data_IF_694033947328
#
_entry.id   IF_694033947328
#
_cell.length_a   1.000
_cell.length_b   1.000
_cell.length_c   1.000
_cell.angle_alpha   90.00
_cell.angle_beta   90.00
_cell.angle_gamma   90.00
#
_symmetry.space_group_name_H-M   'P 1'
#
loop_
_entity.id
_entity.type
_entity.pdbx_description
1 polymer ?
#
# COMPACT_ATOMS: atom_id res chain seq x y z
N UNK A 1 4.27 -1.11 -0.22
CA UNK A 1 3.21 -0.84 0.60
C UNK A 1 2.32 -2.34 0.85
N UNK A 2 2.94 -3.54 0.85
CA UNK A 2 2.14 -4.83 0.62
C UNK A 2 1.43 -4.78 1.64
N UNK A 3 1.76 -4.46 2.82
CA UNK A 3 0.33 -5.00 3.97
C UNK A 3 -1.16 -5.06 3.65
N UNK A 4 -1.46 -4.41 2.91
CA UNK A 4 -3.13 -4.04 2.57
C UNK A 4 -3.18 -4.97 1.36
N UNK A 5 -2.51 -5.33 0.25
CA UNK A 5 -2.80 -6.24 -0.89
C UNK A 5 -2.25 -7.35 -0.90
N UNK A 6 -1.74 -8.28 0.13
CA UNK A 6 -1.62 -9.17 0.33
C UNK A 6 -1.50 -10.53 -0.61
N UNK A 7 -3.22 -10.43 -0.69
CA UNK A 7 -3.31 -11.69 -1.98
C UNK A 7 -2.92 -11.58 -3.80
N UNK A 8 -2.82 -10.71 -4.05
CA UNK A 8 -2.47 -9.93 -5.15
C UNK A 8 -0.85 -9.71 -4.96
N UNK A 9 -0.24 -9.74 -3.82
CA UNK A 9 1.69 -9.83 -3.68
C UNK A 9 1.58 -11.32 -3.86
N UNK A 10 0.82 -11.82 -3.34
CA UNK A 10 1.29 -13.81 -3.76
C UNK A 10 0.87 -14.01 -4.57
N UNK A 11 0.29 -13.70 -5.78
CA UNK A 11 -0.06 -14.18 -6.82
C UNK A 11 0.89 -13.87 -7.56
N UNK A 12 1.62 -12.37 -7.45
CA UNK A 12 2.68 -11.97 -8.24
C UNK A 12 3.75 -12.97 -7.85
N UNK A 13 3.92 -13.12 -6.89
CA UNK A 13 4.92 -14.36 -6.31
C UNK A 13 5.06 -15.35 -6.91
N UNK A 14 3.78 -15.86 -6.90
CA UNK A 14 3.79 -17.57 -7.52
C UNK A 14 4.15 -17.14 -9.17
N UNK A 15 4.09 -16.23 -9.51
CA UNK A 15 3.65 -16.27 -11.06
C UNK A 15 5.43 -15.69 -11.68
N UNK A 16 5.91 -14.99 -10.78
CA UNK A 16 7.52 -14.23 -11.26
C UNK A 16 8.79 -14.33 -10.30
N UNK A 17 8.33 -15.49 -9.60
CA UNK A 17 9.42 -15.66 -8.49
C UNK A 17 9.14 -14.42 -7.32
N UNK A 18 10.47 -14.60 -6.56
CA UNK A 18 10.64 -14.35 -5.23
C UNK A 18 11.50 -12.34 -6.06
N UNK A 19 10.49 -11.52 -5.82
CA UNK A 19 11.36 -9.76 -6.32
C UNK A 19 12.43 -9.65 -5.39
N UNK A 20 13.27 -9.78 -5.36
CA UNK A 20 14.46 -8.68 -4.73
C UNK A 20 15.50 -9.48 -3.00
N UNK A 21 15.83 -8.81 -2.44
CA UNK A 21 16.47 -9.51 -0.98
C UNK A 21 14.96 -9.71 -0.17
N UNK A 22 13.72 -9.89 -0.18
CA UNK A 22 12.63 -9.67 0.31
C UNK A 22 11.78 -11.45 0.70
N UNK A 23 12.81 -12.09 -0.10
CA UNK A 23 12.52 -13.10 0.51
C UNK A 23 11.64 -14.07 1.92
N UNK A 24 11.98 -13.41 3.27
CA UNK A 24 11.04 -14.23 4.26
C UNK A 24 10.01 -13.46 4.29
N UNK A 25 9.59 -11.95 3.58
CA UNK A 25 8.38 -12.12 4.02
C UNK A 25 7.18 -12.41 2.77
N UNK A 26 8.19 -12.66 1.83
CA UNK A 26 7.68 -13.37 0.80
C UNK A 26 6.85 -14.38 0.95
N UNK A 27 7.99 -15.54 1.85
CA UNK A 27 7.45 -16.64 2.10
C UNK A 27 6.30 -16.78 3.03
N UNK A 28 6.38 -15.57 4.04
CA UNK A 28 5.17 -15.56 5.14
C UNK A 28 4.09 -15.25 4.55
N UNK A 29 3.81 -14.50 3.08
CA UNK A 29 2.72 -13.88 2.74
C UNK A 29 1.94 -15.31 1.78
N UNK A 30 3.60 -16.01 0.98
CA UNK A 30 2.64 -18.00 0.31
C UNK A 30 2.09 -18.17 1.68
N UNK A 31 2.34 -18.38 2.66
CA UNK A 31 2.38 -19.35 3.69
C UNK A 31 1.21 -19.23 4.62
N UNK A 32 0.90 -18.13 4.26
CA UNK A 32 -0.70 -17.34 4.58
C UNK A 32 -1.82 -17.45 3.27
N UNK A 33 -1.47 -17.56 1.71
CA UNK A 33 -1.96 -18.02 0.76
C UNK A 33 -2.15 -18.95 0.45
N UNK A 34 -1.85 -20.47 0.71
CA UNK A 34 -1.83 -21.34 0.64
C UNK A 34 -2.73 -21.92 1.81
N UNK A 35 -2.46 -21.36 2.77
CA UNK A 35 -3.40 -21.35 4.19
C UNK A 35 -5.21 -20.76 3.84
N UNK A 36 -5.21 -19.53 3.19
CA UNK A 36 -6.53 -18.38 3.54
C UNK A 36 -7.22 -19.02 1.99
N UNK A 37 -6.43 -19.27 1.13
CA UNK A 37 -7.24 -19.42 -0.30
C UNK A 37 -6.57 -20.52 -0.80
N UNK A 38 -6.11 -21.46 -0.43
CA UNK A 38 -5.69 -22.97 -0.99
C UNK A 38 -6.31 -24.02 0.41
N UNK A 39 -6.46 -23.77 0.77
CA UNK A 39 -7.02 -24.46 2.52
C UNK A 39 -6.09 -25.71 2.26
N UNK A 40 -4.44 -25.34 2.46
CA UNK A 40 -3.74 -26.24 2.48
C UNK A 40 -3.14 -26.41 3.88
N UNK A 41 -3.03 -27.74 4.97
CA UNK A 41 -2.73 -28.11 5.77
C UNK A 41 -1.28 -27.86 6.11
N UNK A 42 -0.64 -27.72 6.98
CA UNK A 42 0.74 -27.14 7.86
C UNK A 42 1.52 -27.98 6.82
N UNK A 43 1.52 -29.37 6.39
CA UNK A 43 2.10 -30.36 5.98
C UNK A 43 2.48 -30.20 4.42
N UNK A 44 0.82 -29.87 3.79
CA UNK A 44 1.28 -29.64 2.30
C UNK A 44 1.69 -27.98 2.13
N UNK A 45 1.44 -27.20 2.98
CA UNK A 45 1.81 -25.93 3.05
C UNK A 45 3.33 -25.82 2.81
N UNK A 46 4.53 -26.76 3.76
CA UNK A 46 5.75 -27.01 3.89
C UNK A 46 5.71 -27.48 2.25
N UNK A 47 5.49 -28.66 1.96
CA UNK A 47 5.56 -29.06 0.76
C UNK A 47 5.40 -27.96 -0.30
N UNK A 48 4.55 -27.11 -0.62
CA UNK A 48 4.78 -26.39 -1.24
C UNK A 48 5.43 -24.67 -1.55
N UNK A 49 5.82 -24.72 -0.09
CA UNK A 49 6.68 -23.84 0.07
C UNK A 49 8.43 -24.16 -0.53
N UNK A 50 8.36 -25.56 -0.37
CA UNK A 50 9.83 -25.82 -0.62
C UNK A 50 9.97 -26.17 -1.39
N UNK A 51 8.81 -27.06 -3.04
CA UNK A 51 8.77 -27.12 -3.87
C UNK A 51 8.77 -25.43 -4.97
N UNK A 52 8.23 -24.21 -4.30
CA UNK A 52 8.28 -23.34 -4.69
C UNK A 52 9.57 -22.20 -5.21
N UNK A 53 10.69 -22.57 -3.62
CA UNK A 53 11.48 -22.45 -3.39
C UNK A 53 12.44 -22.91 -4.03
N UNK A 54 12.74 -24.22 -4.37
CA UNK A 54 13.63 -25.05 -5.47
C UNK A 54 13.06 -24.65 -6.59
N UNK A 55 12.17 -24.29 -7.30
CA UNK A 55 12.10 -23.77 -8.29
C UNK A 55 12.04 -22.01 -8.79
N UNK A 56 12.46 -21.59 -7.96
CA UNK A 56 12.50 -20.19 -7.94
C UNK A 56 14.14 -19.32 -7.37
N UNK A 57 14.43 -20.14 -6.45
CA UNK A 57 15.90 -19.49 -5.82
C UNK A 57 16.98 -20.36 -6.80
N UNK A 58 17.91 -19.88 -7.81
CA UNK A 58 19.06 -20.19 -7.56
C UNK A 58 20.17 -20.96 -7.04
N UNK A 59 20.41 -22.11 -6.86
CA UNK A 59 21.27 -22.83 -5.86
C UNK A 59 20.85 -23.03 -4.44
N UNK A 60 19.37 -23.22 -4.39
CA UNK A 60 18.47 -23.23 -3.28
C UNK A 60 19.30 -24.84 -2.63
N UNK A 61 19.59 -24.42 -1.33
CA UNK A 61 19.72 -24.99 -0.20
C UNK A 61 18.58 -25.75 0.95
N UNK A 62 17.99 -26.84 0.61
CA UNK A 62 16.92 -27.02 1.30
C UNK A 62 17.28 -26.85 3.36
N UNK A 63 18.65 -27.16 3.98
CA UNK A 63 19.18 -27.10 5.42
C UNK A 63 19.33 -25.44 5.39
N UNK A 64 19.50 -24.51 4.80
CA UNK A 64 19.95 -23.35 4.71
C UNK A 64 18.37 -22.30 4.72
N UNK A 65 17.24 -22.78 4.35
CA UNK A 65 16.33 -22.35 4.26
C UNK A 65 15.25 -22.70 4.95
N UNK A 66 15.47 -24.11 6.23
CA UNK A 66 14.77 -24.76 6.52
C UNK A 66 14.00 -23.87 7.96
N UNK A 67 14.81 -22.80 8.78
CA UNK A 67 14.59 -21.66 9.62
C UNK A 67 13.90 -20.98 8.80
N UNK A 68 13.56 -20.45 7.92
CA UNK A 68 13.48 -19.25 7.41
C UNK A 68 11.84 -20.07 7.04
N UNK A 69 11.40 -21.30 5.89
CA UNK A 69 9.74 -22.00 5.97
C UNK A 69 9.50 -22.25 7.10
N UNK A 70 10.25 -22.64 8.57
CA UNK A 70 9.33 -22.66 9.49
C UNK A 70 8.88 -21.44 10.04
N UNK A 71 9.66 -20.79 10.44
CA UNK A 71 9.22 -19.22 10.67
C UNK A 71 8.29 -18.69 9.63
N UNK A 72 7.77 -18.96 8.45
CA UNK A 72 7.20 -18.45 7.85
C UNK A 72 5.39 -19.80 7.97
N UNK A 73 6.04 -20.85 8.19
CA UNK A 73 4.51 -21.42 9.03
C UNK A 73 3.90 -21.57 9.95
N UNK A 74 4.68 -21.26 11.14
CA UNK A 74 4.47 -20.65 12.48
C UNK A 74 3.72 -19.23 12.44
N UNK A 75 4.44 -18.22 11.48
CA UNK A 75 3.70 -16.97 11.62
C UNK A 75 2.02 -17.58 10.81
N UNK A 76 2.21 -18.17 10.26
CA UNK A 76 0.89 -18.60 9.16
C UNK A 76 0.01 -19.20 10.05
N UNK A 77 0.68 -19.71 11.32
CA UNK A 77 -0.54 -21.19 11.63
C UNK A 77 -1.15 -20.27 13.16
N UNK A 78 -0.67 -18.65 13.33
CA UNK A 78 -1.68 -17.86 14.18
C UNK A 78 -2.83 -17.57 13.03
N UNK A 79 -3.93 -18.35 13.79
CA UNK A 79 -5.53 -17.37 13.46
C UNK A 79 -5.49 -15.83 13.24
N UNK A 80 -4.88 -14.93 13.62
CA UNK A 80 -4.70 -13.62 13.88
C UNK A 80 -3.96 -13.19 12.33
N UNK A 81 -2.93 -13.79 12.19
CA UNK A 81 -2.54 -13.58 10.98
C UNK A 81 -3.32 -13.76 9.44
N UNK A 82 -3.90 -13.58 9.41
CA UNK A 82 -4.92 -13.56 8.39
C UNK A 82 -4.48 -12.61 7.15
N UNK A 83 -4.29 -13.57 5.83
CA UNK A 83 -4.67 -12.84 4.40
C UNK A 83 -5.18 -11.48 4.27
N UNK A 84 -4.53 -10.48 4.26
CA UNK A 84 -5.18 -9.05 3.83
C UNK A 84 -5.11 -8.67 2.24
N UNK A 85 -6.35 -8.62 1.92
CA UNK A 85 -6.75 -7.91 0.55
C UNK A 85 -7.74 -7.31 1.04
N UNK A 86 -7.66 -6.08 0.40
CA UNK A 86 -8.11 -4.43 0.36
C UNK A 86 -8.31 -4.32 -0.94
N UNK A 87 -9.38 -4.54 -1.70
CA UNK A 87 -9.37 -4.05 -3.20
C UNK A 87 -10.11 -2.56 -3.41
N UNK A 88 -10.42 -1.83 -2.70
CA UNK A 88 -10.58 -0.54 -2.53
C UNK A 88 -10.76 0.36 -1.03
N UNK A 89 -10.69 1.51 -0.88
CA UNK A 89 -11.19 2.43 -0.07
C UNK A 89 -11.89 3.48 -0.43
N UNK A 90 -13.05 3.47 -0.10
CA UNK A 90 -14.06 4.99 -0.05
C UNK A 90 -13.82 6.17 0.78
N UNK A 91 -13.60 7.02 0.39
CA UNK A 91 -13.90 8.44 0.59
C UNK A 91 -14.69 9.48 0.48
N UNK A 92 -15.29 9.86 1.29
CA UNK A 92 -17.05 10.55 1.45
C UNK A 92 -16.57 11.88 1.10
N UNK A 93 -17.49 12.57 0.44
CA UNK A 93 -18.16 14.11 0.00
C UNK A 93 -17.51 14.68 1.58
N UNK A 94 -17.79 14.66 2.33
CA UNK A 94 -18.02 14.81 4.12
C UNK A 94 -16.48 15.13 4.56
N UNK A 95 -15.32 14.05 4.22
CA UNK A 95 -14.14 14.19 4.62
C UNK A 95 -13.73 15.03 3.50
N UNK A 96 -13.85 14.87 2.45
CA UNK A 96 -13.37 16.02 1.70
C UNK A 96 -13.21 17.41 1.80
N UNK A 97 -14.78 17.50 2.18
CA UNK A 97 -14.71 19.22 2.80
C UNK A 97 -14.61 19.59 4.04
N UNK A 98 -14.42 18.69 5.23
CA UNK A 98 -13.84 18.88 5.84
C UNK A 98 -12.18 19.50 5.86
N UNK A 99 -11.27 18.61 5.19
CA UNK A 99 -10.09 18.76 4.27
C UNK A 99 -9.96 19.88 4.11
N UNK A 100 -10.77 20.05 3.12
CA UNK A 100 -10.75 21.71 2.17
C UNK A 100 -11.13 22.86 2.82
N UNK A 101 -11.71 22.84 3.79
CA UNK A 101 -11.96 23.91 4.89
C UNK A 101 -11.06 24.19 5.79
N UNK A 102 -10.17 22.99 5.82
CA UNK A 102 -8.80 23.49 6.49
C UNK A 102 -8.14 24.50 6.11
N UNK A 103 -7.80 25.65 7.19
CA UNK A 103 -6.65 26.58 7.09
C UNK A 103 -4.98 26.48 7.01
N UNK A 104 -5.01 25.77 6.27
CA UNK A 104 -3.81 24.94 6.24
C UNK A 104 -3.06 24.98 4.47
N UNK A 105 -1.61 25.11 4.37
CA UNK A 105 -1.73 25.09 2.70
C UNK A 105 -2.09 23.61 2.01
N UNK A 106 -1.74 23.56 0.76
CA UNK A 106 -2.55 22.33 -0.07
C UNK A 106 -1.66 20.98 0.39
N UNK A 107 -0.26 21.38 0.44
CA UNK A 107 0.16 19.88 0.74
C UNK A 107 -0.01 19.59 1.55
N UNK A 108 0.08 20.36 2.83
CA UNK A 108 -0.60 19.92 4.45
C UNK A 108 -1.84 18.87 4.47
N UNK A 109 -2.36 19.46 3.46
CA UNK A 109 -4.20 18.96 3.19
C UNK A 109 -3.89 17.92 2.60
N UNK A 110 -2.66 17.60 1.87
CA UNK A 110 -2.64 16.32 1.38
C UNK A 110 -2.59 15.00 2.05
N UNK A 111 -1.53 15.74 3.35
CA UNK A 111 -0.90 14.35 4.28
C UNK A 111 -1.99 14.20 5.15
N UNK A 112 -3.17 15.01 5.31
CA UNK A 112 -4.79 15.03 6.18
C UNK A 112 -4.85 13.79 5.80
N UNK A 113 -5.59 14.10 4.29
CA UNK A 113 -5.65 13.34 3.56
C UNK A 113 -5.31 11.79 3.77
N UNK A 114 -4.24 11.73 3.65
CA UNK A 114 -3.57 10.74 3.08
C UNK A 114 -3.31 9.72 4.70
N UNK A 115 -3.79 10.71 5.85
CA UNK A 115 -3.44 10.06 7.16
C UNK A 115 -5.02 9.16 7.61
N UNK A 116 -6.02 9.94 6.81
CA UNK A 116 -7.61 9.67 6.84
C UNK A 116 -7.77 8.79 5.94
N UNK A 117 -7.30 7.88 4.85
CA UNK A 117 -7.08 6.78 3.85
C UNK A 117 -6.32 5.90 5.02
N UNK A 118 -5.07 6.14 5.46
CA UNK A 118 -4.18 5.11 5.88
C UNK A 118 -4.59 4.55 7.16
N UNK A 119 -5.56 5.36 8.18
CA UNK A 119 -6.55 5.36 9.08
C UNK A 119 -7.36 4.04 8.81
N UNK A 120 -8.42 4.48 7.45
CA UNK A 120 -9.78 3.43 7.14
C UNK A 120 -9.04 2.26 6.45
N UNK A 121 -7.24 2.20 5.87
CA UNK A 121 -6.91 1.03 5.86
C UNK A 121 -6.33 0.00 6.99
N UNK A 122 -5.99 0.81 7.88
CA UNK A 122 -5.66 0.13 9.27
C UNK A 122 -6.75 -0.46 10.02
N UNK A 123 -7.92 0.25 9.87
CA UNK A 123 -9.04 -0.80 10.59
C UNK A 123 -9.96 -1.44 9.64
N UNK A 124 -9.76 -1.62 8.43
CA UNK A 124 -10.40 -2.56 7.55
C UNK A 124 -9.23 -3.34 7.79
N UNK A 125 -8.03 -3.52 7.92
CA UNK A 125 -7.33 -4.75 7.95
C UNK A 125 -7.34 -4.90 9.11
N UNK A 126 -7.74 -4.62 10.59
CA UNK A 126 -8.22 -5.24 11.30
C UNK A 126 -9.50 -5.77 11.67
N UNK A 127 -10.53 -5.44 10.82
CA UNK A 127 -11.60 -6.12 10.81
C UNK A 127 -11.12 -7.56 9.68
N UNK A 128 -10.82 -7.23 9.18
CA UNK A 128 -10.23 -8.58 8.46
C UNK A 128 -9.58 -10.06 9.11
N UNK A 129 -8.48 -8.86 10.28
CA UNK A 129 -7.18 -10.27 10.73
C UNK A 129 -8.16 -10.52 12.17
N UNK A 130 -9.50 -9.69 12.87
CA UNK A 130 -10.34 -10.34 13.99
C UNK A 130 -11.84 -10.77 13.96
N UNK A 131 -12.31 -10.12 12.85
CA UNK A 131 -13.34 -10.06 12.97
C UNK A 131 -14.48 -8.98 13.08
N UNK A 132 -14.03 -8.67 13.76
CA UNK A 132 -14.41 -7.48 14.92
C UNK A 132 -14.23 -5.96 14.33
N UNK A 133 -14.97 -4.74 14.66
CA UNK A 133 -15.01 -3.53 14.34
C UNK A 133 -13.73 -3.49 15.25
N UNK A 134 -12.81 -2.19 15.11
CA UNK A 134 -12.27 -1.85 16.31
C UNK A 134 -12.69 -1.01 17.35
N UNK A 135 -12.35 -1.41 18.38
CA UNK A 135 -12.72 -0.23 19.35
C UNK A 135 -11.97 1.10 19.96
N UNK A 136 -11.25 0.95 18.81
CA UNK A 136 -9.47 1.65 19.19
C UNK A 136 -9.28 2.77 18.84
N UNK A 137 -9.65 3.89 19.64
CA UNK A 137 -9.50 5.53 19.17
C UNK A 137 -8.30 5.34 17.92
N UNK A 138 -8.63 6.42 16.39
CA UNK A 138 -7.89 6.25 15.17
C UNK A 138 -6.21 6.61 15.87
N UNK A 139 -5.35 6.13 15.68
CA UNK A 139 -3.85 6.14 16.17
C UNK A 139 -3.28 5.39 14.71
N UNK A 140 -2.43 6.56 14.53
CA UNK A 140 -1.60 6.53 13.66
C UNK A 140 0.44 6.00 13.99
N UNK A 141 1.29 5.31 13.40
CA UNK A 141 2.03 5.77 14.37
C UNK A 141 2.85 4.49 14.52
N UNK A 142 3.99 4.24 14.78
CA UNK A 142 4.94 3.27 15.06
C UNK A 142 5.24 2.08 14.29
N UNK A 143 6.65 1.78 13.49
CA UNK A 143 8.09 2.50 13.47
C UNK A 143 7.85 3.73 12.56
N UNK A 144 9.23 4.12 12.87
CA UNK A 144 9.79 4.97 12.11
C UNK A 144 9.28 5.02 10.34
N UNK A 145 9.35 3.59 9.66
CA UNK A 145 8.66 3.44 8.98
C UNK A 145 7.32 3.85 8.45
N UNK A 146 6.43 4.03 9.28
CA UNK A 146 4.90 4.57 9.43
C UNK A 146 5.09 5.80 8.81
N UNK A 147 5.95 6.76 9.38
CA UNK A 147 5.95 8.37 8.73
C UNK A 147 6.81 8.18 7.29
N UNK A 148 7.28 7.39 7.39
CA UNK A 148 8.11 7.65 5.81
C UNK A 148 7.27 6.98 4.93
N UNK A 149 6.37 5.92 5.04
CA UNK A 149 5.20 5.79 4.10
C UNK A 149 4.21 6.82 4.31
N UNK A 150 3.92 7.27 5.29
CA UNK A 150 2.60 8.79 5.35
C UNK A 150 3.94 9.36 4.24
N UNK A 151 4.77 10.07 4.23
CA UNK A 151 5.46 11.05 3.12
C UNK A 151 5.64 10.33 1.64
N UNK A 152 5.99 9.20 1.70
CA UNK A 152 5.74 8.80 0.34
C UNK A 152 4.12 8.36 -0.63
N UNK A 153 3.26 8.30 0.67
CA UNK A 153 2.31 8.12 0.00
C UNK A 153 1.62 8.98 -0.13
N UNK A 154 1.54 10.29 0.61
CA UNK A 154 1.49 11.78 0.16
C UNK A 154 1.54 12.44 -0.24
N UNK A 155 2.73 12.11 -1.64
CA UNK A 155 3.50 12.62 -2.40
C UNK A 155 4.05 14.08 -2.16
N UNK A 156 4.17 14.68 -1.12
CA UNK A 156 4.36 15.41 -0.55
C UNK A 156 6.55 15.18 0.11
N UNK A 157 7.36 15.89 -0.77
CA UNK A 157 8.52 15.52 -0.51
C UNK A 157 8.86 16.21 1.07
N UNK A 158 10.37 16.00 1.47
CA UNK A 158 10.87 16.30 2.04
C UNK A 158 11.61 17.49 1.94
N UNK A 159 11.88 18.40 0.60
CA UNK A 159 12.12 19.54 -0.20
C UNK A 159 11.33 20.69 -0.02
N UNK A 160 9.58 19.83 -0.18
CA UNK A 160 8.30 20.93 -0.05
C UNK A 160 8.54 21.50 1.46
N UNK A 161 8.24 20.80 2.79
CA UNK A 161 8.63 20.73 3.55
C UNK A 161 9.52 21.84 4.38
N UNK A 162 10.40 21.41 3.67
CA UNK A 162 11.82 22.28 3.85
C UNK A 162 11.77 23.65 3.32
N UNK A 163 11.07 23.98 2.41
CA UNK A 163 10.87 25.05 2.21
C UNK A 163 9.88 26.23 2.59
N UNK A 164 9.32 25.26 3.76
CA UNK A 164 8.38 26.63 4.81
C UNK A 164 8.88 26.29 6.18
N UNK A 165 10.51 25.83 6.02
CA UNK A 165 10.77 25.91 7.42
C UNK A 165 10.57 24.41 8.14
N UNK A 166 10.08 23.47 7.88
CA UNK A 166 10.08 22.40 8.39
C UNK A 166 11.10 21.34 8.34
N UNK A 167 11.68 20.84 9.00
CA UNK A 167 12.79 20.12 8.87
C UNK A 167 12.44 19.04 8.66
N UNK A 168 11.56 18.02 8.70
CA UNK A 168 11.10 16.63 8.21
C UNK A 168 9.66 16.88 9.14
N UNK A 169 8.94 15.01 8.69
CA UNK A 169 7.27 15.66 9.30
C UNK A 169 7.19 15.33 10.28
N UNK A 170 8.00 14.87 11.55
CA UNK A 170 7.64 15.03 12.75
C UNK A 170 7.19 16.79 12.94
N UNK A 171 7.85 17.86 12.74
CA UNK A 171 7.65 19.52 12.70
C UNK A 171 6.30 19.89 12.03
N UNK A 172 5.82 18.83 10.86
CA UNK A 172 4.26 18.78 10.78
C UNK A 172 3.22 18.41 11.33
N UNK A 173 3.66 17.31 12.06
CA UNK A 173 2.99 16.65 13.02
C UNK A 173 2.68 17.82 14.23
N UNK A 174 4.20 18.37 14.53
CA UNK A 174 3.87 19.50 16.03
C UNK A 174 2.54 20.18 15.30
N UNK A 175 3.47 20.84 14.10
CA UNK A 175 2.40 22.04 12.90
C UNK A 175 0.76 21.54 13.51
N UNK A 176 0.55 20.45 12.99
CA UNK A 176 -0.57 19.91 13.06
C UNK A 176 -1.60 19.39 14.42
N UNK A 177 -1.05 18.83 15.45
CA UNK A 177 -1.17 19.28 16.90
C UNK A 177 -1.40 20.57 17.84
N UNK A 178 -0.51 21.40 17.18
CA UNK A 178 -0.87 22.63 17.20
C UNK A 178 -2.06 23.69 16.90
N UNK A 179 -2.49 22.71 15.80
CA UNK A 179 -3.88 22.87 15.42
C UNK A 179 -5.30 22.32 15.83
N UNK A 180 -4.35 21.40 16.83
CA UNK A 180 -5.42 20.81 17.03
C UNK A 180 -6.32 19.02 16.16
N UNK A 181 -5.47 19.06 15.35
CA UNK A 181 -5.47 17.95 13.98
C UNK A 181 -5.59 16.78 14.69
N UNK A 182 -4.43 16.45 15.70
CA UNK A 182 -3.87 15.54 16.25
C UNK A 182 -3.21 15.77 17.54
N UNK A 183 -3.36 14.23 17.83
CA UNK A 183 -2.03 14.50 19.45
C UNK A 183 -1.14 13.40 19.94
N UNK A 184 -0.49 14.57 20.01
CA UNK A 184 0.91 13.41 19.85
C UNK A 184 1.00 12.78 21.40
N UNK A 185 0.80 11.31 21.07
CA UNK A 185 0.99 10.26 21.94
C UNK A 185 2.85 9.69 22.17
N UNK A 186 2.88 8.85 23.28
CA UNK A 186 4.14 8.47 23.62
C UNK A 186 4.77 7.73 22.50
N UNK A 187 5.93 7.36 22.34
CA UNK A 187 6.38 6.35 21.48
C UNK A 187 6.54 7.31 19.89
N UNK A 188 6.18 8.29 19.72
CA UNK A 188 6.00 8.84 18.20
C UNK A 188 4.42 8.37 17.06
N UNK A 189 3.83 7.96 18.37
CA UNK A 189 2.71 7.64 18.11
C UNK A 189 1.58 8.83 17.85
N UNK A 190 0.57 8.98 17.25
CA UNK A 190 -0.49 10.16 17.10
C UNK A 190 -1.90 10.02 17.15
N UNK A 191 -2.58 10.21 17.79
CA UNK A 191 -4.18 9.97 17.74
C UNK A 191 -4.42 11.35 16.51
N UNK A 192 -5.45 10.44 15.68
CA UNK A 192 -6.01 11.70 14.18
C UNK A 192 -7.35 12.42 15.38
N UNK A 193 -7.46 13.35 15.63
CA UNK A 193 -8.30 13.97 16.36
C UNK A 193 -9.35 14.63 15.56
N UNK A 194 -8.90 14.71 14.53
CA UNK A 194 -9.69 15.49 13.17
C UNK A 194 -10.73 14.61 12.63
N UNK A 195 -10.77 13.43 12.44
CA UNK A 195 -11.49 12.34 12.47
C UNK A 195 -13.36 12.64 13.00
N UNK A 196 -13.15 12.63 14.52
CA UNK A 196 -14.00 12.75 15.44
C UNK A 196 -15.00 14.18 14.89
N UNK A 197 -14.41 14.80 14.19
CA UNK A 197 -15.11 15.90 13.03
C UNK A 197 -15.75 15.94 11.96
N UNK A 198 -15.54 14.88 11.41
CA UNK A 198 -15.96 14.74 10.50
C UNK A 198 -17.82 13.93 10.72
N UNK A 199 -18.70 14.25 9.82
CA UNK A 199 -20.00 13.44 9.70
C UNK A 199 -19.59 11.61 9.11
N UNK A 200 -19.94 10.96 10.18
CA UNK A 200 -20.24 10.00 9.38
C UNK A 200 -20.90 9.05 8.22
N UNK A 201 -21.68 10.19 7.68
CA UNK A 201 -22.92 10.00 6.95
C UNK A 201 -22.46 10.91 5.85
N UNK A 202 -22.19 9.68 4.27
CA UNK A 202 -21.88 10.57 3.22
C UNK A 202 -22.01 10.05 2.02
N UNK A 203 -21.79 10.49 1.02
CA UNK A 203 -22.11 9.70 -0.22
C UNK A 203 -20.49 9.83 -0.83
N UNK A 204 -20.35 8.39 -0.98
CA UNK A 204 -18.99 8.16 -2.02
C UNK A 204 -18.28 9.44 -2.91
N UNK A 205 -17.68 9.75 -2.85
CA UNK A 205 -16.37 10.57 -3.70
C UNK A 205 -15.08 10.04 -4.26
N UNK A 206 -14.75 9.34 -4.01
CA UNK A 206 -13.28 8.82 -4.58
C UNK A 206 -13.18 7.33 -4.38
N UNK A 207 -12.23 6.77 -4.65
CA UNK A 207 -12.40 5.15 -4.61
C UNK A 207 -11.17 5.29 -4.70
N UNK A 208 -10.29 4.49 -3.60
CA UNK A 208 -8.81 4.81 -3.69
C UNK A 208 -8.34 3.30 -3.68
N UNK A 209 -7.50 2.85 -5.09
CA UNK A 209 -6.82 1.23 -5.34
C UNK A 209 -5.73 1.05 -5.32
N UNK A 210 -4.73 2.40 -5.44
CA UNK A 210 -2.94 2.31 -4.77
C UNK A 210 -3.13 3.10 -4.05
N UNK A 211 -2.71 2.24 -2.89
CA UNK A 211 -2.29 3.22 -1.55
C UNK A 211 -0.68 3.51 -1.47
N UNK A 212 0.11 3.38 -2.63
CA UNK A 212 1.49 4.01 -3.09
C UNK A 212 1.17 5.27 -2.84
N UNK A 213 0.89 5.81 -3.74
CA UNK A 213 0.36 6.99 -4.41
C UNK A 213 -0.77 8.01 -3.71
N UNK A 214 -1.33 7.07 -2.62
CA UNK A 214 -2.86 8.15 -2.27
C UNK A 214 -2.87 9.45 -2.39
N UNK A 215 -2.11 10.58 -2.42
CA UNK A 215 -2.00 12.26 -2.52
C UNK A 215 -2.53 12.25 -3.71
N UNK A 216 -2.16 11.50 -4.72
CA UNK A 216 -2.68 11.80 -6.18
C UNK A 216 -3.62 11.73 -6.22
N UNK A 217 -4.63 11.08 -5.64
CA UNK A 217 -6.10 10.91 -5.98
C UNK A 217 -6.18 12.29 -5.20
N UNK A 218 -6.42 12.99 -4.49
CA UNK A 218 -6.65 14.46 -3.81
C UNK A 218 -6.04 15.29 -4.67
N UNK A 219 -4.68 15.45 -5.34
CA UNK A 219 -4.48 16.22 -6.68
C UNK A 219 -5.21 16.03 -7.75
N UNK A 220 -5.95 14.43 -8.00
CA UNK A 220 -6.49 14.30 -9.53
C UNK A 220 -8.11 15.23 -8.87
N UNK A 221 -8.99 14.59 -8.16
CA UNK A 221 -10.05 15.34 -6.97
C UNK A 221 -10.18 16.90 -6.96
N UNK A 222 -8.46 17.75 -6.97
CA UNK A 222 -8.51 18.82 -7.34
C UNK A 222 -8.33 19.71 -8.25
N UNK A 223 -8.44 19.01 -9.35
CA UNK A 223 -8.11 19.59 -10.95
C UNK A 223 -6.42 19.92 -11.09
N UNK A 224 -5.42 19.29 -10.04
CA UNK A 224 -4.10 19.63 -10.68
C UNK A 224 -3.66 18.78 -11.69
N UNK A 225 -3.17 20.22 -13.13
CA UNK A 225 -2.87 20.29 -14.38
C UNK A 225 -2.16 18.96 -14.70
N UNK A 226 -1.12 18.31 -14.00
CA UNK A 226 -0.09 17.08 -14.12
C UNK A 226 -0.34 15.84 -13.53
N UNK A 227 -1.75 15.82 -13.12
CA UNK A 227 -2.00 14.70 -12.55
C UNK A 227 -3.59 14.40 -13.25
N UNK A 228 -3.47 12.96 -13.85
CA UNK A 228 -4.47 12.24 -14.54
C UNK A 228 -4.54 10.83 -14.30
N UNK A 229 -5.51 10.09 -14.84
CA UNK A 229 -6.00 9.20 -14.82
C UNK A 229 -4.85 7.99 -15.59
N UNK A 230 -4.41 6.79 -15.12
CA UNK A 230 -4.12 5.93 -16.36
C UNK A 230 -4.72 5.41 -17.46
N UNK A 231 -4.44 5.35 -18.37
CA UNK A 231 -5.62 5.07 -19.81
C UNK A 231 -6.01 3.58 -19.49
N UNK A 232 -5.59 2.82 -18.53
CA UNK A 232 -5.53 1.10 -18.43
C UNK A 232 -5.98 0.81 -17.38
N UNK A 233 -5.84 1.37 -16.09
CA UNK A 233 -6.17 0.90 -14.45
C UNK A 233 -7.13 2.31 -13.76
N UNK A 234 -6.83 3.01 -14.86
CA UNK A 234 -7.65 4.76 -13.80
C UNK A 234 -7.06 5.23 -12.50
N UNK A 235 -5.96 4.21 -12.00
CA UNK A 235 -5.16 5.18 -10.84
C UNK A 235 -4.53 6.56 -11.47
N UNK A 236 -4.58 7.38 -10.61
CA UNK A 236 -4.24 8.70 -10.76
C UNK A 236 -2.50 8.30 -10.67
N UNK A 237 -1.64 9.31 -12.26
CA UNK A 237 -0.68 9.37 -11.85
C UNK A 237 0.08 10.66 -12.68
N UNK A 238 0.95 11.20 -12.08
CA UNK A 238 2.18 12.49 -12.94
C UNK A 238 2.31 12.41 -14.09
N UNK A 239 1.77 13.57 -14.69
CA UNK A 239 2.41 13.02 -16.08
C UNK A 239 3.34 14.13 -16.01
N UNK A 240 4.64 14.14 -16.77
CA UNK A 240 6.27 14.58 -17.03
C UNK A 240 5.40 15.16 -18.68
N UNK A 241 4.86 14.83 -19.45
CA UNK A 241 4.55 15.13 -20.97
C UNK A 241 3.14 14.82 -21.71
N UNK A 242 2.68 15.45 -22.18
CA UNK A 242 1.21 15.04 -22.74
C UNK A 242 1.21 13.54 -23.25
N UNK A 243 2.68 12.71 -23.61
CA UNK A 243 2.67 11.42 -23.96
C UNK A 243 2.83 10.52 -22.72
N UNK A 244 2.73 10.79 -21.90
CA UNK A 244 2.32 10.03 -20.41
C UNK A 244 1.12 9.65 -20.30
N UNK A 245 1.20 7.60 -20.40
CA UNK A 245 -0.51 7.62 -20.81
C UNK A 245 -0.66 6.30 -19.57
N UNK A 246 -0.11 5.89 -18.98
CA UNK A 246 0.61 4.49 -18.01
C UNK A 246 1.04 4.91 -17.09
N UNK A 247 0.12 4.27 -16.02
CA UNK A 247 1.31 4.07 -14.86
C UNK A 247 2.57 3.22 -14.75
N UNK A 248 3.74 3.10 -14.35
CA UNK A 248 4.64 2.55 -14.55
C UNK A 248 4.26 0.90 -14.73
N UNK A 249 3.59 0.55 -14.20
CA UNK A 249 3.00 -0.85 -13.55
C UNK A 249 2.30 -1.53 -14.90
N UNK A 250 1.29 -0.04 -15.53
CA UNK A 250 0.95 -1.03 -16.46
C UNK A 250 1.83 -0.64 -18.06
N UNK A 251 2.33 0.36 -17.88
CA UNK A 251 3.88 0.83 -18.79
C UNK A 251 4.85 -0.87 -19.06
N UNK A 252 5.24 -1.21 -17.98
CA UNK A 252 5.73 -2.19 -18.17
C UNK A 252 5.23 -3.73 -18.79
N UNK A 253 4.03 -3.92 -18.40
CA UNK A 253 3.31 -4.99 -18.51
C UNK A 253 3.25 -5.13 -20.23
N UNK A 254 2.56 -3.55 -20.82
CA UNK A 254 2.44 -3.24 -22.34
C UNK A 254 3.58 -4.15 -23.12
N UNK A 255 4.91 -2.89 -22.43
CA UNK A 255 6.27 -3.33 -23.07
C UNK A 255 6.99 -4.50 -23.20
N UNK A 256 6.35 -5.48 -21.85
CA UNK A 256 6.70 -6.91 -21.73
C UNK A 256 5.72 -7.76 -22.88
N UNK A 257 4.31 -7.54 -23.36
CA UNK A 257 3.37 -7.45 -24.10
C UNK A 257 4.58 -7.48 -25.42
N UNK A 258 4.52 -6.39 -25.87
CA UNK A 258 5.01 -5.94 -27.14
C UNK A 258 6.27 -6.83 -27.58
N UNK A 259 7.33 -6.79 -26.96
CA UNK A 259 8.40 -7.21 -26.80
C UNK A 259 8.50 -8.55 -27.30
N UNK A 260 7.51 -9.16 -26.51
CA UNK A 260 7.12 -10.62 -26.57
C UNK A 260 6.80 -11.18 -27.97
N UNK A 261 5.20 -10.24 -28.48
CA UNK A 261 4.86 -10.19 -30.12
C UNK A 261 5.89 -9.50 -30.74
N UNK A 262 7.24 -9.07 -30.55
CA UNK A 262 8.19 -8.88 -31.45
C UNK A 262 9.03 -9.73 -31.51
N UNK A 263 9.25 -10.67 -30.57
CA UNK A 263 10.49 -12.12 -30.66
C UNK A 263 9.97 -13.01 -31.56
N UNK A 264 8.45 -13.43 -31.05
CA UNK A 264 7.46 -14.72 -31.73
C UNK A 264 7.66 -14.40 -33.27
N UNK A 265 7.36 -12.74 -33.81
CA UNK A 265 7.47 -12.36 -34.55
C UNK A 265 8.48 -12.56 -35.60
N UNK A 266 9.87 -12.51 -35.13
CA UNK A 266 10.98 -12.81 -35.85
C UNK A 266 11.18 -14.02 -35.58
N UNK A 267 11.21 -14.69 -34.47
CA UNK A 267 11.33 -16.19 -34.68
C UNK A 267 10.50 -17.21 -35.70
N UNK A 268 9.36 -16.85 -36.25
CA UNK A 268 8.46 -17.23 -37.26
C UNK A 268 9.12 -16.85 -38.94
N UNK A 269 9.84 -15.62 -38.29
CA UNK A 269 10.31 -15.37 -40.47
C UNK A 269 11.71 -15.78 -40.54
N UNK A 270 12.58 -16.82 -39.36
CA UNK A 270 13.48 -17.28 -39.90
C UNK A 270 13.37 -19.30 -39.65
N UNK A 271 12.19 -19.42 -39.32
CA UNK A 271 11.49 -20.48 -39.81
C UNK A 271 11.46 -20.98 -41.92
#
# INVERSE_FOLDING_TARGET
MYEYNQKTHAERILKEGFQGKFLKSGMRVLAKYYRDVEDKERKDRRIALYDFCEKNIEGYNRVKYYQAINAALNHASNKKNKLVEIEKIVVTKEELNYIDKLKIDYKYRKIIFTLLVLDKLSMESYNIKTGKEPNSEHIFGNPLRKYNELVKSSQVTSTMMKKDGYSNINDVVRYFSSLGLVEVLNQGMIKLVFINEISESGNESLKIVDYENIGLYYDLHKGVKNVKECEECEVPIRVKSNSTKYCDKCKKEIERIKTAKRVRRYRNVTE
#
